data_IF_625173636826
#
_entry.id   IF_625173636826
#
_cell.length_a   1.000
_cell.length_b   1.000
_cell.length_c   1.000
_cell.angle_alpha   90.00
_cell.angle_beta   90.00
_cell.angle_gamma   90.00
#
_symmetry.space_group_name_H-M   'P 1'
#
loop_
_entity.id
_entity.type
_entity.pdbx_description
1 polymer ?
#
# COMPACT_ATOMS: atom_id res chain seq x y z
N UNK A 1 6.60 -16.37 -42.03
CA UNK A 1 6.24 -14.98 -42.03
C UNK A 1 5.54 -14.97 -40.39
N UNK A 2 5.98 -14.42 -39.28
CA UNK A 2 5.83 -14.73 -38.03
C UNK A 2 4.03 -13.82 -38.40
N UNK A 3 3.19 -13.89 -38.27
CA UNK A 3 1.80 -13.49 -38.32
C UNK A 3 1.58 -12.22 -37.11
N UNK A 4 1.55 -10.93 -37.27
CA UNK A 4 1.44 -9.96 -36.40
C UNK A 4 0.35 -10.44 -35.61
N UNK A 5 0.50 -10.13 -34.14
CA UNK A 5 -0.83 -11.06 -33.30
C UNK A 5 -1.12 -9.71 -32.48
N UNK A 6 -2.18 -8.85 -33.56
CA UNK A 6 -3.05 -7.80 -32.46
C UNK A 6 -3.98 -7.96 -31.85
N UNK A 7 -5.02 -7.71 -30.40
CA UNK A 7 -5.73 -8.21 -30.01
C UNK A 7 -6.44 -6.77 -29.26
N UNK A 8 -7.79 -6.42 -29.17
CA UNK A 8 -8.21 -5.42 -28.62
C UNK A 8 -9.67 -6.02 -27.80
N UNK A 9 -9.29 -5.18 -26.53
CA UNK A 9 -10.56 -6.16 -25.86
C UNK A 9 -11.15 -4.72 -24.74
N UNK A 10 -12.04 -4.44 -24.78
CA UNK A 10 -12.64 -3.39 -23.45
C UNK A 10 -13.66 -3.95 -22.15
N UNK A 11 -12.99 -4.91 -21.84
CA UNK A 11 -13.97 -5.65 -20.73
C UNK A 11 -14.67 -4.45 -19.53
N UNK A 12 -15.58 -4.72 -19.48
CA UNK A 12 -16.21 -4.58 -17.67
C UNK A 12 -15.93 -5.54 -16.51
N UNK A 13 -14.93 -4.91 -15.44
CA UNK A 13 -14.30 -5.66 -14.76
C UNK A 13 -14.61 -4.75 -13.71
N UNK A 14 -14.83 -5.26 -12.33
CA UNK A 14 -14.94 -5.01 -11.05
C UNK A 14 -15.43 -3.09 -10.71
N UNK A 15 -16.87 -3.32 -11.86
CA UNK A 15 -17.62 -2.14 -11.75
C UNK A 15 -16.90 -1.25 -12.44
N UNK A 16 -15.89 -1.14 -12.92
CA UNK A 16 -14.86 -0.27 -14.46
C UNK A 16 -14.90 -0.88 -15.61
N UNK A 17 -13.75 -0.59 -16.18
CA UNK A 17 -13.35 -0.34 -17.03
C UNK A 17 -12.13 -0.44 -17.95
N UNK A 18 -11.72 -2.12 -18.64
CA UNK A 18 -10.23 -1.94 -19.11
C UNK A 18 -10.13 -1.85 -20.73
N UNK A 19 -9.01 -1.12 -21.09
CA UNK A 19 -8.79 -1.20 -22.42
C UNK A 19 -7.44 -1.49 -22.63
N UNK A 20 -7.85 -2.44 -23.14
CA UNK A 20 -6.25 -3.84 -23.37
C UNK A 20 -6.20 -4.15 -24.49
N UNK A 21 -4.60 -3.65 -25.18
CA UNK A 21 -4.16 -4.20 -26.26
C UNK A 21 -2.84 -5.12 -26.24
N UNK A 22 -2.60 -5.72 -27.26
CA UNK A 22 -1.78 -6.64 -27.31
C UNK A 22 -1.32 -6.35 -28.84
N UNK A 23 -0.08 -6.00 -29.15
CA UNK A 23 0.47 -6.15 -30.35
C UNK A 23 1.84 -6.95 -30.09
N UNK A 24 1.83 -8.07 -30.84
CA UNK A 24 3.31 -9.02 -30.70
C UNK A 24 3.21 -9.58 -29.09
N UNK A 25 4.27 -8.95 -28.54
CA UNK A 25 4.76 -9.28 -27.31
C UNK A 25 4.23 -8.36 -26.15
N UNK A 26 4.05 -7.22 -26.79
CA UNK A 26 3.45 -5.70 -25.65
C UNK A 26 2.22 -5.43 -25.49
N UNK A 27 2.16 -6.15 -24.18
CA UNK A 27 0.86 -5.95 -23.24
C UNK A 27 0.51 -4.62 -23.17
N UNK A 28 -0.35 -3.88 -22.94
CA UNK A 28 -0.71 -2.66 -22.84
C UNK A 28 -2.36 -2.57 -21.97
N UNK A 29 -2.75 -2.24 -21.15
CA UNK A 29 -3.90 -1.87 -20.14
C UNK A 29 -4.35 -0.35 -19.56
N UNK A 30 -5.31 0.06 -20.55
CA UNK A 30 -5.49 1.53 -19.10
C UNK A 30 -7.15 1.01 -18.31
N UNK A 31 -6.16 1.45 -16.72
CA UNK A 31 -7.97 0.84 -16.25
C UNK A 31 -7.96 1.51 -16.45
N UNK A 32 -9.69 2.58 -15.28
CA UNK A 32 -10.82 3.13 -15.16
C UNK A 32 -11.54 2.87 -13.94
N UNK A 33 -11.46 3.31 -13.09
CA UNK A 33 -12.59 3.22 -11.74
C UNK A 33 -12.54 1.84 -11.54
N UNK A 34 -12.03 1.24 -11.74
CA UNK A 34 -11.68 -0.53 -11.19
C UNK A 34 -11.76 -0.39 -9.37
N UNK A 35 -12.71 -1.46 -9.02
CA UNK A 35 -12.97 -1.65 -7.75
C UNK A 35 -11.27 -2.64 -7.39
N UNK A 36 -11.01 -2.32 -5.97
CA UNK A 36 -9.76 -2.95 -5.64
C UNK A 36 -10.49 -4.18 -4.84
N UNK A 37 -11.32 -4.15 -4.35
CA UNK A 37 -11.08 -5.69 -3.72
C UNK A 37 -11.75 -6.82 -4.87
N UNK A 38 -12.51 -6.49 -5.83
CA UNK A 38 -12.88 -7.13 -6.52
C UNK A 38 -11.17 -8.02 -7.38
N UNK A 39 -10.48 -6.82 -7.36
CA UNK A 39 -8.87 -7.25 -8.13
C UNK A 39 -7.95 -8.03 -7.02
N UNK A 40 -8.13 -7.66 -5.69
CA UNK A 40 -6.99 -8.43 -4.67
C UNK A 40 -8.38 -9.77 -4.92
N UNK A 41 -9.15 -9.84 -4.44
CA UNK A 41 -9.91 -11.28 -4.86
C UNK A 41 -9.79 -12.01 -5.95
N UNK A 42 -10.00 -11.81 -6.93
CA UNK A 42 -9.34 -12.25 -8.29
C UNK A 42 -8.17 -12.66 -8.37
N UNK A 43 -7.06 -12.21 -7.50
CA UNK A 43 -5.76 -12.24 -8.17
C UNK A 43 -5.41 -13.00 -6.83
N UNK A 44 -6.59 -13.78 -5.58
CA UNK A 44 -5.99 -14.50 -4.36
C UNK A 44 -5.17 -13.86 -2.97
N UNK A 45 -5.44 -12.44 -2.98
CA UNK A 45 -4.64 -11.51 -2.49
C UNK A 45 -5.14 -11.25 -1.37
N UNK A 46 -5.24 -10.93 0.04
CA UNK A 46 -6.11 -10.40 0.86
C UNK A 46 -6.77 -9.09 0.72
N UNK A 47 -8.21 -8.68 0.80
CA UNK A 47 -8.86 -7.84 0.30
C UNK A 47 -8.65 -6.67 1.13
N UNK A 48 -6.91 -6.14 1.70
CA UNK A 48 -6.53 -5.24 2.45
C UNK A 48 -7.50 -3.90 2.68
N UNK A 49 -7.47 -3.26 0.79
CA UNK A 49 -7.66 -1.91 0.47
C UNK A 49 -8.89 -1.75 -0.45
N UNK A 50 -10.34 -0.95 0.02
CA UNK A 50 -10.93 -0.69 -1.02
C UNK A 50 -11.16 0.70 -1.67
N UNK A 51 -10.98 0.48 -2.82
CA UNK A 51 -11.18 1.67 -3.21
C UNK A 51 -10.93 1.91 -4.81
N UNK A 52 -11.41 3.37 -5.47
CA UNK A 52 -11.65 3.53 -6.72
C UNK A 52 -9.94 3.15 -7.87
N UNK A 53 -10.15 2.48 -8.32
CA UNK A 53 -7.97 2.90 -8.85
C UNK A 53 -8.85 3.36 -10.74
N UNK A 54 -7.38 4.13 -10.84
CA UNK A 54 -7.06 4.51 -12.46
C UNK A 54 -6.03 4.03 -12.48
N UNK A 55 -5.55 3.17 -13.55
CA UNK A 55 -3.93 2.86 -13.82
C UNK A 55 -3.93 2.46 -15.20
N UNK A 56 -2.42 2.47 -15.81
CA UNK A 56 -1.83 1.71 -16.58
C UNK A 56 -0.76 0.61 -16.80
N UNK A 57 -1.13 -0.53 -17.08
CA UNK A 57 0.08 -2.00 -17.03
C UNK A 57 0.66 -1.62 -18.32
N UNK A 58 1.65 -1.43 -18.68
CA UNK A 58 2.61 -1.71 -20.07
C UNK A 58 3.76 -3.12 -19.54
N UNK A 59 3.37 -4.07 -20.39
CA UNK A 59 4.19 -5.93 -19.60
C UNK A 59 4.52 -6.36 -21.52
N UNK A 60 5.51 -6.19 -21.06
CA UNK A 60 6.69 -7.39 -22.45
C UNK A 60 6.34 -8.92 -21.88
N UNK A 61 5.76 -9.43 -22.80
CA UNK A 61 5.02 -11.16 -22.29
C UNK A 61 6.72 -11.63 -22.46
N UNK A 62 7.65 -11.42 -23.77
CA UNK A 62 8.67 -12.54 -24.04
C UNK A 62 9.31 -12.02 -22.84
N UNK A 63 9.68 -10.57 -22.55
CA UNK A 63 10.90 -10.60 -21.70
C UNK A 63 10.32 -10.34 -20.22
N UNK A 64 8.94 -11.34 -20.26
CA UNK A 64 8.20 -10.95 -18.64
C UNK A 64 8.23 -9.81 -17.57
N UNK A 65 8.40 -8.76 -18.72
CA UNK A 65 9.16 -7.29 -17.48
C UNK A 65 8.12 -6.20 -18.45
N UNK A 66 7.57 -5.28 -17.04
CA UNK A 66 7.01 -4.13 -17.52
C UNK A 66 6.71 -3.24 -15.97
N UNK A 67 5.71 -2.12 -16.40
CA UNK A 67 5.45 -1.97 -15.10
C UNK A 67 4.22 -0.85 -14.80
N UNK A 68 3.20 -1.23 -13.98
CA UNK A 68 2.38 -0.55 -13.41
C UNK A 68 2.19 0.73 -12.72
N UNK A 69 1.47 1.66 -13.19
CA UNK A 69 1.21 2.79 -12.17
C UNK A 69 -0.07 3.14 -11.94
N UNK A 70 -0.34 3.71 -11.17
CA UNK A 70 -1.83 4.01 -10.74
C UNK A 70 -2.14 4.85 -9.52
N UNK A 71 -3.37 5.97 -9.61
CA UNK A 71 -3.85 6.31 -8.38
C UNK A 71 -5.12 6.02 -8.10
N UNK A 72 -5.23 5.63 -6.63
CA UNK A 72 -6.43 5.33 -6.28
C UNK A 72 -6.78 6.26 -4.78
N UNK A 73 -8.59 6.34 -5.42
CA UNK A 73 -9.20 7.65 -4.49
C UNK A 73 -10.14 6.84 -3.52
N UNK A 74 -10.52 7.52 -2.62
CA UNK A 74 -11.57 6.99 -1.77
C UNK A 74 -10.96 5.71 -1.14
N UNK A 75 -9.96 6.07 -0.93
CA UNK A 75 -9.15 4.55 0.08
C UNK A 75 -9.32 4.37 0.96
N UNK A 76 -9.57 2.74 1.51
CA UNK A 76 -9.84 2.67 3.14
C UNK A 76 -9.47 1.15 2.97
N UNK A 77 -9.03 1.42 4.46
CA UNK A 77 -8.35 -0.43 4.84
C UNK A 77 -9.28 -1.02 5.51
N UNK A 78 -9.22 -2.13 4.85
CA UNK A 78 -10.23 -3.22 5.91
C UNK A 78 -9.14 -4.13 7.36
N UNK A 79 -10.02 -4.65 7.94
CA UNK A 79 -9.55 -4.60 8.69
C UNK A 79 -7.60 -5.66 8.52
N UNK A 80 -6.67 -5.53 9.43
CA UNK A 80 -5.40 -5.89 9.12
C UNK A 80 -4.34 -6.18 10.56
N UNK A 81 -3.27 -7.03 10.43
CA UNK A 81 -2.75 -7.03 11.53
C UNK A 81 -1.87 -5.57 11.87
N UNK A 82 -1.33 -5.00 10.49
CA UNK A 82 -0.58 -3.85 10.57
C UNK A 82 -1.54 -2.58 11.52
N UNK A 83 -2.54 -2.39 10.86
CA UNK A 83 -3.77 -0.99 11.74
C UNK A 83 -3.71 -1.52 12.99
N UNK A 84 -3.87 -2.69 12.65
CA UNK A 84 -4.37 -3.27 14.49
C UNK A 84 -3.04 -2.93 15.48
N UNK A 85 -1.84 -2.66 15.05
CA UNK A 85 -0.69 -2.85 15.94
C UNK A 85 -0.68 -1.21 15.68
N UNK A 86 -0.73 -0.48 14.68
CA UNK A 86 -0.72 0.93 14.94
C UNK A 86 -1.74 1.45 15.57
N UNK A 87 -2.89 0.93 16.19
CA UNK A 87 -3.87 1.74 16.23
C UNK A 87 -3.63 1.54 18.60
N UNK A 88 -3.14 0.38 18.55
CA UNK A 88 -2.59 -0.17 19.53
C UNK A 88 -1.50 1.01 20.40
N UNK A 89 -0.31 0.69 19.19
CA UNK A 89 0.74 1.82 19.68
C UNK A 89 0.09 3.15 19.59
N UNK A 90 0.30 3.18 18.61
CA UNK A 90 0.00 5.09 18.45
C UNK A 90 -1.29 5.35 18.54
N UNK A 91 -2.21 5.22 19.61
CA UNK A 91 -3.23 5.40 19.49
C UNK A 91 -4.15 6.27 18.72
N UNK A 92 -4.13 5.41 17.05
CA UNK A 92 -4.51 6.53 16.56
C UNK A 92 -4.97 5.58 15.45
N UNK A 93 -6.46 5.55 14.81
CA UNK A 93 -7.55 4.67 14.11
C UNK A 93 -7.61 5.01 12.75
N UNK A 94 -6.52 4.47 12.20
CA UNK A 94 -6.15 4.55 10.50
C UNK A 94 -7.15 3.83 9.68
N UNK A 95 -8.30 3.22 10.40
CA UNK A 95 -9.11 2.50 9.85
C UNK A 95 -10.37 3.93 9.19
N UNK A 96 -10.38 4.28 10.35
CA UNK A 96 -11.51 5.90 10.07
C UNK A 96 -10.99 7.03 8.82
N UNK A 97 -9.63 6.54 8.31
CA UNK A 97 -9.05 7.67 7.81
C UNK A 97 -9.58 6.93 6.06
N UNK A 98 -9.59 8.09 5.02
CA UNK A 98 -10.09 7.80 3.93
C UNK A 98 -8.63 8.45 2.77
N UNK A 99 -7.78 7.46 2.05
CA UNK A 99 -6.75 7.72 1.68
C UNK A 99 -7.09 8.25 0.10
N UNK A 100 -5.91 9.08 -0.24
CA UNK A 100 -5.68 9.05 -1.49
C UNK A 100 -4.07 8.82 -2.07
N UNK A 101 -4.07 7.91 -2.77
CA UNK A 101 -3.32 7.16 -3.12
C UNK A 101 -2.56 7.07 -4.71
N UNK A 102 -0.72 7.10 -4.48
CA UNK A 102 -0.33 6.49 -5.41
C UNK A 102 0.70 5.54 -5.83
N UNK A 103 1.12 4.40 -6.75
CA UNK A 103 1.42 3.53 -6.45
C UNK A 103 2.34 3.15 -8.20
N UNK A 104 3.57 3.33 -8.24
CA UNK A 104 4.72 2.59 -8.87
C UNK A 104 5.19 2.08 -8.88
N UNK A 105 5.06 0.89 -10.41
CA UNK A 105 5.99 -0.70 -9.78
C UNK A 105 6.45 -0.65 -11.34
N UNK A 106 7.85 -1.80 -11.09
CA UNK A 106 8.33 -2.55 -11.95
C UNK A 106 8.20 -4.12 -11.65
N UNK A 107 7.99 -4.50 -12.75
CA UNK A 107 8.09 -6.16 -12.91
C UNK A 107 8.55 -6.60 -13.97
N UNK A 108 9.46 -7.46 -13.32
CA UNK A 108 10.52 -8.66 -13.47
C UNK A 108 10.06 -9.93 -13.08
N UNK A 109 9.43 -10.54 -14.00
CA UNK A 109 9.33 -12.28 -14.02
C UNK A 109 8.19 -12.09 -12.74
N UNK A 110 8.15 -12.50 -11.76
CA UNK A 110 7.75 -13.16 -10.50
C UNK A 110 8.04 -11.92 -9.58
N UNK A 111 8.71 -11.28 -9.81
CA UNK A 111 8.62 -10.01 -8.70
C UNK A 111 8.53 -8.79 -8.98
N UNK A 112 7.85 -8.11 -8.33
CA UNK A 112 7.17 -6.72 -8.72
C UNK A 112 8.07 -5.45 -7.38
N UNK A 113 8.73 -4.91 -7.95
CA UNK A 113 9.20 -3.08 -6.96
C UNK A 113 8.33 -2.38 -7.11
N UNK A 114 7.57 -1.83 -5.48
CA UNK A 114 6.69 -0.93 -5.76
C UNK A 114 7.38 0.80 -4.91
N UNK A 115 6.74 1.59 -5.27
CA UNK A 115 6.75 2.60 -5.10
C UNK A 115 5.43 2.82 -4.60
N UNK A 116 4.99 2.96 -3.13
CA UNK A 116 3.50 3.34 -2.64
C UNK A 116 3.81 4.52 -1.90
N UNK A 117 2.73 5.96 -1.77
CA UNK A 117 2.39 6.76 -1.03
C UNK A 117 1.05 6.84 -0.84
N UNK A 118 0.81 6.56 0.20
CA UNK A 118 -0.98 7.26 0.31
C UNK A 118 -0.80 8.32 1.28
N UNK A 119 -1.93 9.06 1.51
CA UNK A 119 -2.02 10.46 2.32
C UNK A 119 -3.44 10.51 2.61
N UNK A 120 -3.86 10.44 3.68
CA UNK A 120 -5.03 11.42 4.38
C UNK A 120 -4.82 12.75 4.82
N UNK A 121 -5.57 13.53 5.44
CA UNK A 121 -5.64 14.37 6.11
C UNK A 121 -4.69 14.93 7.34
N UNK A 122 -4.30 13.51 7.47
CA UNK A 122 -3.68 13.81 9.10
C UNK A 122 -2.53 12.66 8.90
N UNK A 123 -2.52 11.66 7.98
CA UNK A 123 -1.46 10.50 8.54
C UNK A 123 -1.01 10.23 6.90
N UNK A 124 -0.08 9.83 6.49
CA UNK A 124 0.56 9.29 5.25
C UNK A 124 1.14 7.68 5.65
N UNK A 125 1.37 6.88 4.51
CA UNK A 125 1.84 5.34 4.40
C UNK A 125 3.26 5.77 3.26
N UNK A 126 3.96 5.80 3.57
CA UNK A 126 5.14 5.58 2.62
C UNK A 126 5.91 4.33 2.49
N UNK A 127 5.72 3.32 0.92
CA UNK A 127 7.14 2.58 1.11
C UNK A 127 7.58 2.66 -0.06
N UNK A 128 9.12 2.30 -0.10
CA UNK A 128 10.24 2.57 -1.46
C UNK A 128 10.29 1.45 -1.53
N UNK A 129 10.40 1.00 -2.86
CA UNK A 129 11.09 -0.38 -3.01
C UNK A 129 10.67 -1.76 -2.53
N UNK A 130 9.38 -1.65 -2.19
CA UNK A 130 8.35 -3.04 -1.60
C UNK A 130 8.54 -4.35 -2.25
N UNK A 131 8.91 -5.02 -2.10
CA UNK A 131 8.53 -6.19 -2.55
C UNK A 131 7.67 -7.26 -2.69
N UNK A 132 7.47 -7.87 -3.65
CA UNK A 132 6.65 -8.95 -3.18
C UNK A 132 7.15 -9.46 -4.76
N UNK A 133 6.95 -11.25 -4.31
CA UNK A 133 7.26 -11.80 -5.42
C UNK A 133 5.60 -13.04 -5.47
N UNK A 134 5.50 -12.91 -6.47
CA UNK A 134 3.61 -13.49 -6.85
C UNK A 134 3.64 -14.74 -7.33
N UNK A 135 5.17 -15.40 -7.53
CA UNK A 135 5.16 -17.27 -7.51
C UNK A 135 5.06 -17.50 -5.93
N UNK A 136 5.81 -16.79 -5.65
CA UNK A 136 5.81 -17.40 -3.75
C UNK A 136 5.38 -17.01 -2.43
N UNK A 137 4.36 -15.88 -3.31
CA UNK A 137 3.35 -15.09 -2.62
C UNK A 137 4.34 -14.14 -1.33
N UNK A 138 5.27 -13.98 -1.23
CA UNK A 138 6.36 -13.00 -0.56
C UNK A 138 6.12 -11.95 -0.51
N UNK A 139 6.28 -11.35 1.02
CA UNK A 139 6.30 -9.70 0.81
C UNK A 139 7.42 -9.17 1.65
N UNK A 140 8.06 -8.56 1.21
CA UNK A 140 9.45 -7.82 1.91
C UNK A 140 8.71 -6.19 2.07
N UNK A 141 8.89 -5.56 3.07
CA UNK A 141 8.34 -4.02 2.73
C UNK A 141 8.92 -3.36 4.38
N UNK A 142 9.20 -2.12 3.81
CA UNK A 142 9.22 -1.15 5.20
C UNK A 142 8.42 -0.05 4.25
N UNK A 143 7.25 0.31 5.80
CA UNK A 143 6.53 1.49 5.63
C UNK A 143 6.73 2.44 6.60
N UNK A 144 7.18 3.50 6.06
CA UNK A 144 7.11 4.69 7.31
C UNK A 144 5.90 5.39 6.71
N UNK A 145 5.46 5.07 8.47
CA UNK A 145 3.94 5.47 8.90
C UNK A 145 4.19 6.81 9.67
N UNK A 146 3.13 8.26 8.96
CA UNK A 146 2.81 9.10 9.92
C UNK A 146 1.62 9.25 10.46
N UNK A 147 1.46 8.82 11.29
CA UNK A 147 -0.37 8.76 11.95
C UNK A 147 -0.54 10.32 12.64
N UNK A 148 -1.16 11.00 12.01
CA UNK A 148 -1.00 12.31 12.99
C UNK A 148 0.02 12.66 14.13
N UNK A 149 0.85 13.38 12.79
CA UNK A 149 2.11 13.93 13.30
C UNK A 149 2.96 12.41 14.13
N UNK A 150 2.73 11.71 14.30
CA UNK A 150 3.20 10.30 14.81
C UNK A 150 4.18 9.59 14.01
N UNK A 151 5.45 9.92 14.38
CA UNK A 151 6.28 8.52 13.16
C UNK A 151 6.02 7.23 13.94
N UNK A 152 6.01 6.49 12.64
CA UNK A 152 6.16 5.09 13.13
C UNK A 152 7.01 3.59 11.68
N UNK A 153 7.51 3.08 12.30
CA UNK A 153 8.26 2.61 11.34
C UNK A 153 7.45 1.27 10.77
N UNK A 154 6.91 0.54 10.21
CA UNK A 154 6.66 -1.21 9.77
C UNK A 154 7.03 -1.51 9.32
N UNK A 155 7.23 -2.66 9.43
CA UNK A 155 8.31 -4.02 8.75
C UNK A 155 7.13 -4.84 8.54
N UNK A 156 7.14 -5.31 6.91
CA UNK A 156 6.37 -6.48 6.91
C UNK A 156 7.19 -7.44 5.92
N UNK A 157 6.83 -8.76 6.53
CA UNK A 157 7.90 -10.03 5.77
C UNK A 157 7.26 -11.12 6.09
N UNK A 158 7.58 -11.71 4.80
CA UNK A 158 6.51 -13.54 4.44
C UNK A 158 5.61 -13.54 3.80
N UNK A 159 4.51 -14.50 3.92
CA UNK A 159 3.48 -14.80 3.28
C UNK A 159 2.67 -13.60 3.39
N UNK A 160 2.04 -12.76 1.78
CA UNK A 160 1.76 -11.77 2.07
C UNK A 160 0.15 -11.96 2.18
N UNK A 161 -0.36 -13.09 2.62
CA UNK A 161 -1.86 -13.47 3.22
C UNK A 161 -1.50 -13.33 4.81
N UNK A 162 -0.92 -13.39 5.87
CA UNK A 162 -0.12 -13.25 6.96
C UNK A 162 1.61 -13.34 6.83
N UNK A 163 1.71 -11.92 6.66
CA UNK A 163 2.76 -11.55 6.81
C UNK A 163 3.28 -11.09 8.22
N UNK A 164 4.38 -11.42 8.90
CA UNK A 164 4.60 -11.01 10.22
C UNK A 164 5.10 -9.82 9.62
N UNK A 165 4.51 -8.73 11.00
CA UNK A 165 4.60 -7.74 11.48
C UNK A 165 5.03 -7.05 11.93
N UNK A 166 6.37 -6.31 12.29
CA UNK A 166 6.73 -5.35 13.51
C UNK A 166 6.55 -3.62 13.03
N UNK A 167 6.35 -3.12 14.11
CA UNK A 167 5.85 -1.90 14.51
C UNK A 167 7.47 -1.41 15.47
N UNK A 168 7.68 -0.47 15.04
CA UNK A 168 8.89 0.06 15.42
C UNK A 168 7.98 1.72 15.32
N UNK A 169 7.00 1.58 17.38
CA UNK A 169 7.02 2.92 17.71
C UNK A 169 7.78 3.28 19.19
N UNK A 170 9.02 3.31 19.22
CA UNK A 170 10.20 3.50 19.92
C UNK A 170 10.14 5.46 20.21
N UNK A 171 9.84 5.87 18.97
CA UNK A 171 10.02 7.74 18.94
C UNK A 171 8.51 7.91 19.89
N UNK A 172 7.66 7.43 19.70
CA UNK A 172 6.24 8.01 20.72
C UNK A 172 6.05 7.52 21.77
N UNK A 173 6.93 6.26 22.84
CA UNK A 173 7.15 6.10 23.78
C UNK A 173 8.12 6.91 24.43
N UNK A 174 9.25 7.43 23.95
CA UNK A 174 9.83 8.26 23.85
C UNK A 174 9.59 9.84 24.42
N UNK A 175 8.56 10.01 23.36
CA UNK A 175 8.20 11.62 23.62
C UNK A 175 6.79 11.31 24.85
N UNK A 176 5.75 10.27 25.12
CA UNK A 176 5.04 10.33 25.93
C UNK A 176 6.29 10.11 27.15
N UNK A 177 7.19 9.50 27.56
CA UNK A 177 7.36 9.45 29.07
C UNK A 177 8.34 11.06 29.14
N UNK A 178 8.82 11.82 27.98
CA UNK A 178 9.50 13.25 27.91
C UNK A 178 8.62 14.19 28.47
N UNK A 179 7.00 13.58 27.86
CA UNK A 179 5.90 14.75 28.46
C UNK A 179 5.47 14.29 29.88
N UNK A 180 5.36 13.12 30.07
CA UNK A 180 5.51 12.97 31.63
C UNK A 180 5.82 13.08 32.55
N UNK A 181 7.15 13.06 32.38
CA UNK A 181 8.38 13.77 33.11
C UNK A 181 8.17 15.24 34.08
N UNK A 182 8.36 15.96 31.78
CA UNK A 182 8.02 17.32 32.57
C UNK A 182 6.77 17.80 33.28
N UNK A 183 5.96 17.06 33.23
CA UNK A 183 4.37 17.42 33.99
C UNK A 183 5.00 17.31 35.49
N UNK A 184 5.88 16.12 35.58
CA UNK A 184 5.72 16.03 37.24
C UNK A 184 6.77 16.58 37.85
N UNK A 185 7.70 16.96 37.13
CA UNK A 185 8.72 18.50 37.65
C UNK A 185 7.56 19.84 37.63
N UNK A 186 6.98 20.24 36.98
CA UNK A 186 5.89 21.39 36.31
C UNK A 186 5.30 21.18 38.09
N UNK A 187 4.61 20.26 38.17
CA UNK A 187 3.98 19.86 39.15
C UNK A 187 4.64 19.92 40.68
N UNK A 188 5.69 19.81 40.83
CA UNK A 188 6.71 19.86 41.93
C UNK A 188 7.00 21.22 41.73
N UNK A 189 7.20 21.75 40.60
CA UNK A 189 8.03 23.91 40.81
C UNK A 189 6.54 24.16 41.48
N UNK A 190 5.14 24.17 41.35
CA UNK A 190 4.15 24.54 41.53
C UNK A 190 3.30 23.96 42.90
N UNK A 191 4.01 23.32 43.46
CA UNK A 191 3.97 22.72 44.84
C UNK A 191 4.72 23.58 46.01
N UNK A 192 6.18 24.30 45.17
CA UNK A 192 6.73 25.03 46.24
C UNK A 192 6.72 26.86 46.07
N UNK A 193 5.61 27.07 46.02
CA UNK A 193 5.24 28.47 45.76
C UNK A 193 3.86 28.58 45.51
#
# INVERSE_FOLDING_TARGET
MTKDLDFNAHPKLFGGRVDAKLHHDDFHADMSQLNTLGMLHMLIYPEIFDSTLNGKLDYNLAKKSGSFNAKLTKGHFTKNQMLDLIKQYGKIDLYAETFLSTIASKIRQEKIYTNLDMRSNTSSIVGKNVYLNTKTKQVDATLDVNANNNPIKVTLKGNVSKPSVNVDASKLIERELKKEAGKQINNLIKGLF
#
